data_IF_904497407107
#
_entry.id   IF_904497407107
#
_cell.length_a   1.000
_cell.length_b   1.000
_cell.length_c   1.000
_cell.angle_alpha   90.00
_cell.angle_beta   90.00
_cell.angle_gamma   90.00
#
_symmetry.space_group_name_H-M   'P 1'
#
loop_
_entity.id
_entity.type
_entity.pdbx_description
1 polymer ?
#
# COMPACT_ATOMS: atom_id res chain seq x y z
N UNK A 1 6.58 -8.23 24.00
CA UNK A 1 6.76 -7.13 24.23
C UNK A 1 6.85 -6.67 22.09
N UNK A 2 5.77 -6.23 21.52
CA UNK A 2 5.60 -5.90 20.12
C UNK A 2 6.34 -4.32 20.22
N UNK A 3 7.48 -4.40 19.71
CA UNK A 3 8.25 -2.82 19.83
C UNK A 3 7.18 -2.96 18.03
N UNK A 4 6.34 -1.84 18.24
CA UNK A 4 5.70 -1.09 16.83
C UNK A 4 6.72 -0.61 15.73
N UNK A 5 7.35 -1.24 15.26
CA UNK A 5 8.66 -1.33 14.59
C UNK A 5 8.16 0.15 13.40
N UNK A 6 8.48 1.18 14.17
CA UNK A 6 8.47 2.80 13.46
C UNK A 6 8.58 2.00 11.16
N UNK A 7 7.18 2.36 10.94
CA UNK A 7 7.18 2.10 9.32
C UNK A 7 8.58 2.81 8.60
N UNK A 8 8.76 2.31 7.75
CA UNK A 8 9.63 2.89 6.90
C UNK A 8 9.43 3.71 6.10
N UNK A 9 10.03 4.55 5.41
CA UNK A 9 10.07 5.28 4.41
C UNK A 9 10.84 4.43 3.32
N UNK A 10 10.00 4.60 2.27
CA UNK A 10 10.46 3.64 0.87
C UNK A 10 10.03 3.81 -0.56
N UNK A 11 10.97 4.23 -1.55
CA UNK A 11 10.50 4.59 -2.80
C UNK A 11 9.28 3.59 -3.89
N UNK A 12 8.91 3.89 -4.66
CA UNK A 12 7.87 3.13 -5.40
C UNK A 12 8.39 1.76 -5.80
N UNK A 13 9.59 1.36 -6.34
CA UNK A 13 10.65 0.34 -6.57
C UNK A 13 10.35 -0.83 -5.31
N UNK A 14 11.28 -0.13 -4.42
CA UNK A 14 11.01 -0.93 -3.07
C UNK A 14 9.12 -2.02 -3.10
N UNK A 15 8.41 -0.70 -2.59
CA UNK A 15 7.36 -0.94 -2.72
C UNK A 15 6.51 -1.71 -3.71
N UNK A 16 7.02 -1.85 -4.74
CA UNK A 16 6.45 -2.78 -5.60
C UNK A 16 6.67 -4.10 -5.69
N UNK A 17 8.04 -4.44 -5.09
CA UNK A 17 8.43 -5.72 -4.85
C UNK A 17 7.98 -5.90 -3.64
N UNK A 18 7.90 -5.54 -2.34
CA UNK A 18 7.30 -5.86 -1.64
C UNK A 18 5.77 -6.29 -1.63
N UNK A 19 4.70 -5.70 -1.91
CA UNK A 19 3.16 -5.85 -2.66
C UNK A 19 3.33 -7.41 -3.58
N UNK A 20 4.21 -7.52 -4.70
CA UNK A 20 4.60 -8.98 -5.00
C UNK A 20 4.92 -10.15 -4.31
N UNK A 21 5.90 -9.79 -2.98
CA UNK A 21 5.99 -11.12 -2.60
C UNK A 21 5.05 -11.01 -1.14
N UNK A 22 4.62 -10.40 -0.64
CA UNK A 22 2.93 -10.01 -0.02
C UNK A 22 1.44 -9.58 -1.08
N UNK A 23 0.68 -10.68 -1.49
CA UNK A 23 -0.40 -10.54 -2.39
C UNK A 23 -1.59 -10.10 -1.50
N UNK A 24 -1.76 -10.53 0.06
CA UNK A 24 -2.56 -9.78 0.84
C UNK A 24 -2.43 -8.48 1.35
N UNK A 25 -1.21 -7.35 0.66
CA UNK A 25 -0.78 -6.51 0.88
C UNK A 25 -1.46 -5.75 0.02
N UNK A 26 -1.58 -3.92 0.78
CA UNK A 26 -2.28 -3.03 -0.54
C UNK A 26 -1.16 -1.53 0.03
N UNK A 27 -1.45 -1.26 -1.63
CA UNK A 27 -1.34 0.75 -1.24
C UNK A 27 -2.74 1.50 -0.49
N UNK A 28 -2.50 2.34 0.65
CA UNK A 28 -3.39 2.91 1.42
C UNK A 28 -3.01 4.03 1.17
N UNK A 29 -4.10 4.93 0.91
CA UNK A 29 -3.99 6.54 0.86
C UNK A 29 -5.30 7.07 1.93
N UNK A 30 -5.31 8.09 2.78
CA UNK A 30 -5.78 8.47 3.85
C UNK A 30 -5.63 9.62 3.65
N UNK A 31 -6.71 11.20 3.76
CA UNK A 31 -5.58 12.60 3.55
C UNK A 31 -4.55 12.82 3.23
N UNK A 32 -3.88 12.31 2.28
CA UNK A 32 -3.13 12.24 1.40
C UNK A 32 -1.50 11.49 1.93
N UNK A 33 -2.04 10.76 2.91
CA UNK A 33 -1.08 9.91 3.85
C UNK A 33 -1.00 8.90 3.22
N UNK A 34 0.49 7.92 2.50
CA UNK A 34 0.41 6.70 1.81
C UNK A 34 1.36 5.89 2.51
N UNK A 35 0.87 5.03 2.36
CA UNK A 35 1.14 3.52 3.09
C UNK A 35 1.25 2.17 2.62
N UNK A 36 1.47 1.19 3.00
CA UNK A 36 1.45 -0.20 2.64
C UNK A 36 0.70 -0.79 4.09
N UNK A 37 -0.17 -1.33 3.64
CA UNK A 37 -0.76 -2.46 4.72
C UNK A 37 -0.45 -3.21 4.51
N UNK A 38 -0.04 -4.59 5.39
CA UNK A 38 0.33 -6.00 5.63
C UNK A 38 -0.89 -6.70 5.18
N UNK A 39 -2.22 -6.32 5.09
CA UNK A 39 -3.45 -6.99 5.01
C UNK A 39 -4.13 -5.91 4.13
N UNK A 40 -4.90 -5.94 3.48
CA UNK A 40 -5.45 -4.82 2.44
C UNK A 40 -7.16 -5.29 3.26
N UNK A 41 -7.63 -5.63 3.78
CA UNK A 41 -8.43 -6.02 4.63
C UNK A 41 -8.67 -5.29 6.19
N UNK A 42 -6.90 -5.23 6.25
CA UNK A 42 -6.58 -4.32 7.53
C UNK A 42 -6.15 -3.07 7.36
N UNK A 43 -6.74 -2.23 7.01
CA UNK A 43 -5.81 -0.64 6.46
C UNK A 43 -4.93 0.21 7.44
N UNK A 44 -5.49 0.04 8.91
CA UNK A 44 -5.12 0.67 10.37
C UNK A 44 -3.74 -0.17 10.66
N UNK A 45 -3.38 -0.71 9.69
CA UNK A 45 -1.44 -1.42 9.87
C UNK A 45 -0.83 -0.59 9.00
N UNK A 46 0.87 -0.43 9.17
CA UNK A 46 1.52 0.70 7.94
C UNK A 46 2.76 -0.11 8.84
N UNK A 47 3.25 -0.59 7.25
CA UNK A 47 4.40 -1.04 7.51
C UNK A 47 5.76 -0.47 6.88
N UNK A 48 5.26 0.06 5.18
CA UNK A 48 6.49 0.53 4.87
C UNK A 48 5.52 2.57 4.30
N UNK A 49 6.51 3.29 4.38
CA UNK A 49 5.69 4.59 3.93
C UNK A 49 5.92 5.10 3.08
N UNK A 50 4.89 6.00 1.93
CA UNK A 50 5.56 6.64 0.57
C UNK A 50 5.35 8.07 0.96
N UNK A 51 5.91 8.95 0.05
CA UNK A 51 5.70 10.22 -0.10
C UNK A 51 4.88 10.25 -1.59
N UNK A 52 3.64 11.53 -1.67
CA UNK A 52 2.98 11.66 -2.74
C UNK A 52 3.87 10.84 -3.66
N UNK A 53 4.78 11.32 -4.35
CA UNK A 53 5.19 11.48 -5.54
C UNK A 53 6.06 10.14 -5.93
N UNK A 54 6.60 9.30 -4.74
CA UNK A 54 6.63 7.53 -4.85
C UNK A 54 5.31 6.53 -5.00
N UNK A 55 4.17 7.00 -4.19
CA UNK A 55 3.16 6.50 -4.21
C UNK A 55 2.51 6.65 -5.56
N UNK A 56 2.13 8.03 -6.26
CA UNK A 56 2.06 8.16 -7.67
C UNK A 56 2.70 6.93 -9.12
N UNK A 57 4.10 7.20 -8.64
CA UNK A 57 4.55 6.32 -9.82
C UNK A 57 4.35 4.76 -9.11
N UNK A 58 4.08 4.29 -7.82
CA UNK A 58 3.45 3.25 -7.62
C UNK A 58 2.44 2.81 -8.50
N UNK A 59 1.33 3.50 -8.32
CA UNK A 59 -0.23 3.67 -9.22
C UNK A 59 0.24 3.52 -10.35
N UNK A 60 1.49 4.33 -11.21
CA UNK A 60 1.46 3.86 -12.79
C UNK A 60 1.99 2.45 -13.06
N UNK A 61 2.39 2.00 -12.23
CA UNK A 61 2.59 0.34 -12.27
C UNK A 61 1.19 -0.50 -12.56
N UNK A 62 1.62 -1.33 -13.96
CA UNK A 62 0.27 -1.53 -14.88
C UNK A 62 -0.49 -2.73 -13.70
N UNK A 63 0.55 -3.66 -12.82
CA UNK A 63 -0.07 -4.45 -12.02
C UNK A 63 -0.99 -4.07 -11.00
N UNK A 64 -0.76 -2.37 -10.30
CA UNK A 64 -1.45 -2.04 -9.75
C UNK A 64 -2.74 -1.67 -9.74
N UNK A 65 -3.73 -2.20 -8.73
CA UNK A 65 -5.18 -2.03 -9.31
C UNK A 65 -5.75 -1.36 -8.13
N UNK A 66 -6.81 -0.33 -8.02
CA UNK A 66 -7.64 0.30 -7.10
C UNK A 66 -8.29 -0.78 -7.12
N UNK A 67 -8.67 -0.86 -5.53
CA UNK A 67 -10.20 -1.74 -5.11
C UNK A 67 -11.24 -0.80 -5.01
N UNK A 68 -12.49 -1.14 -5.30
CA UNK A 68 -14.10 -0.46 -5.17
C UNK A 68 -14.29 -1.04 -3.87
N UNK A 69 -15.08 -0.16 -2.84
CA UNK A 69 -15.95 -0.72 -2.34
C UNK A 69 -15.34 -1.10 -0.70
N UNK A 70 -14.02 -0.42 -0.58
CA UNK A 70 -13.30 -0.83 1.26
C UNK A 70 -14.50 -0.34 1.90
N UNK A 71 -14.04 -0.91 2.75
CA UNK A 71 -15.53 -0.42 4.68
C UNK A 71 -14.29 0.52 5.28
N UNK A 72 -13.94 1.16 4.77
CA UNK A 72 -13.28 2.33 5.08
C UNK A 72 -13.31 3.76 4.20
N UNK A 73 -14.25 4.37 5.02
CA UNK A 73 -14.48 5.70 4.64
C UNK A 73 -13.42 6.85 4.50
N UNK A 74 -13.31 7.61 3.33
CA UNK A 74 -12.78 8.41 3.29
C UNK A 74 -10.82 7.90 2.84
N UNK A 75 -10.82 6.54 2.63
CA UNK A 75 -9.77 5.83 2.19
C UNK A 75 -9.70 5.60 1.06
N UNK A 76 -8.60 5.31 0.37
CA UNK A 76 -8.67 4.33 -1.35
C UNK A 76 -7.15 3.56 -0.94
N UNK A 77 -7.83 2.37 -1.80
CA UNK A 77 -7.03 1.22 -1.33
C UNK A 77 -6.93 0.75 -3.06
N UNK A 78 -5.13 0.24 -3.08
CA UNK A 78 -4.94 -0.34 -4.49
C UNK A 78 -3.96 -2.04 -4.02
N UNK A 79 -4.44 -2.72 -4.68
CA UNK A 79 -3.40 -4.26 -4.67
C UNK A 79 -2.73 -4.61 -5.91
N UNK A 80 -1.78 -5.15 -5.64
CA UNK A 80 -1.00 -5.95 -6.95
C UNK A 80 -1.82 -7.14 -7.25
N UNK A 81 -2.06 -7.07 -8.66
CA UNK A 81 -2.50 -8.42 -9.36
C UNK A 81 -2.16 -9.08 -10.06
N UNK A 82 -2.08 -10.45 -10.05
CA UNK A 82 -0.89 -10.98 -11.14
C UNK A 82 -1.68 -11.15 -12.16
N UNK A 83 -0.87 -10.64 -13.05
CA UNK A 83 -1.24 -10.70 -14.59
C UNK A 83 -1.00 -12.00 -15.06
N UNK A 84 -2.60 -12.84 -15.20
CA UNK A 84 -2.91 -14.40 -15.79
C UNK A 84 -2.75 -14.07 -16.62
#
# INVERSE_FOLDING_TARGET
>A
MSVAAVPRKVDAEYAIEYLQEHPEAGLCCEDLHWWITPNANETDQQVLLLDVVEAERLKDDPRVRPVSGIAHAGRSLWVVRRMT
#
